data_IF_360805960730
#
_entry.id   IF_360805960730
#
_cell.length_a   1.000
_cell.length_b   1.000
_cell.length_c   1.000
_cell.angle_alpha   90.00
_cell.angle_beta   90.00
_cell.angle_gamma   90.00
#
_symmetry.space_group_name_H-M   'P 1'
#
loop_
_entity.id
_entity.type
_entity.pdbx_description
1 polymer ?
#
# COMPACT_ATOMS: atom_id res chain seq x y z
N UNK A 1 37.97 -15.30 -40.79
CA UNK A 1 37.70 -16.09 -41.78
C UNK A 1 38.87 -17.28 -42.05
N UNK A 2 39.96 -16.81 -41.54
CA UNK A 2 41.49 -17.90 -42.22
C UNK A 2 41.46 -18.81 -41.36
N UNK A 3 41.30 -17.93 -39.82
CA UNK A 3 41.44 -19.20 -38.42
C UNK A 3 40.24 -20.63 -38.43
N UNK A 4 39.28 -19.96 -38.64
CA UNK A 4 37.40 -20.76 -39.29
C UNK A 4 38.23 -21.84 -39.98
N UNK A 5 38.67 -21.61 -40.95
CA UNK A 5 39.20 -22.41 -42.48
C UNK A 5 40.09 -23.28 -41.93
N UNK A 6 41.18 -22.88 -41.03
CA UNK A 6 42.29 -23.98 -40.57
C UNK A 6 41.90 -24.58 -39.38
N UNK A 7 40.85 -24.40 -38.69
CA UNK A 7 40.32 -25.43 -37.80
C UNK A 7 39.36 -26.07 -38.25
N UNK A 8 38.73 -26.02 -39.44
CA UNK A 8 37.66 -27.19 -39.85
C UNK A 8 38.83 -28.21 -40.81
N UNK A 9 40.02 -27.69 -41.70
CA UNK A 9 40.74 -28.44 -42.08
C UNK A 9 41.48 -29.20 -40.99
N UNK A 10 42.03 -29.22 -40.05
CA UNK A 10 42.61 -29.38 -38.54
C UNK A 10 41.14 -31.10 -38.12
N UNK A 11 40.19 -30.91 -38.40
CA UNK A 11 39.49 -31.44 -37.90
C UNK A 11 38.95 -32.69 -39.09
N UNK A 12 39.59 -32.38 -40.08
CA UNK A 12 39.58 -33.24 -41.19
C UNK A 12 37.75 -33.69 -41.44
N UNK A 13 37.21 -31.93 -41.73
CA UNK A 13 35.32 -31.95 -42.79
C UNK A 13 35.68 -32.11 -43.69
N UNK A 14 34.78 -33.01 -44.37
CA UNK A 14 34.53 -33.03 -46.30
C UNK A 14 34.04 -31.80 -46.44
N UNK A 15 34.74 -31.71 -47.95
CA UNK A 15 34.57 -30.40 -48.70
C UNK A 15 32.88 -29.98 -48.82
N UNK A 16 31.48 -30.76 -48.77
CA UNK A 16 30.45 -31.14 -48.59
C UNK A 16 29.94 -30.18 -47.30
N UNK A 17 29.95 -30.88 -46.29
CA UNK A 17 30.47 -30.71 -44.79
C UNK A 17 31.17 -28.87 -44.47
N UNK A 18 31.99 -28.25 -45.38
CA UNK A 18 32.41 -27.18 -45.07
C UNK A 18 31.71 -26.48 -45.80
N UNK A 19 30.88 -26.43 -47.18
CA UNK A 19 30.05 -25.77 -47.47
C UNK A 19 28.71 -25.71 -46.51
N UNK A 20 28.30 -26.58 -46.09
CA UNK A 20 27.15 -26.45 -44.95
C UNK A 20 27.56 -25.72 -43.73
N UNK A 21 28.72 -25.76 -43.47
CA UNK A 21 29.01 -25.31 -42.61
C UNK A 21 29.35 -24.04 -42.94
N UNK A 22 29.59 -22.92 -43.86
CA UNK A 22 30.22 -22.14 -44.17
C UNK A 22 28.41 -21.43 -44.56
N UNK A 23 27.55 -22.04 -44.98
CA UNK A 23 26.06 -21.50 -45.07
C UNK A 23 25.56 -21.24 -43.87
N UNK A 24 25.89 -22.39 -42.60
CA UNK A 24 25.54 -21.92 -41.62
C UNK A 24 25.97 -21.03 -40.80
N UNK A 25 27.52 -20.61 -40.75
CA UNK A 25 28.25 -19.56 -40.30
C UNK A 25 27.79 -18.12 -40.81
N UNK A 26 28.03 -18.13 -42.25
CA UNK A 26 27.48 -16.99 -42.75
C UNK A 26 26.01 -16.82 -42.68
N UNK A 27 25.06 -17.32 -42.28
CA UNK A 27 23.74 -17.16 -41.72
C UNK A 27 23.46 -16.96 -40.64
N UNK A 28 24.49 -17.29 -39.41
CA UNK A 28 24.52 -16.49 -38.44
C UNK A 28 24.51 -15.11 -37.82
N UNK A 29 23.89 -13.91 -38.82
CA UNK A 29 23.86 -12.93 -37.92
C UNK A 29 24.55 -12.99 -37.09
N UNK A 30 25.46 -12.52 -36.63
CA UNK A 30 25.95 -12.29 -35.65
C UNK A 30 26.17 -11.30 -34.57
N UNK A 31 24.92 -10.58 -34.10
CA UNK A 31 24.29 -9.03 -34.01
C UNK A 31 24.53 -8.96 -32.53
N UNK A 32 25.66 -10.09 -31.69
CA UNK A 32 25.62 -9.96 -30.59
C UNK A 32 27.29 -9.28 -30.45
N UNK A 33 27.21 -8.64 -28.92
CA UNK A 33 28.28 -7.57 -28.92
C UNK A 33 29.37 -8.74 -28.60
N UNK A 34 30.46 -8.44 -29.11
CA UNK A 34 32.01 -9.09 -28.58
C UNK A 34 32.29 -9.03 -26.89
N UNK A 35 32.21 -10.00 -25.90
CA UNK A 35 32.67 -10.25 -24.77
C UNK A 35 33.64 -9.06 -24.62
N UNK A 36 33.43 -8.20 -23.12
CA UNK A 36 34.35 -7.12 -22.87
C UNK A 36 35.26 -8.10 -21.34
N UNK A 37 36.91 -7.20 -21.45
CA UNK A 37 37.77 -8.00 -20.72
C UNK A 37 37.45 -6.80 -19.67
N UNK A 38 37.46 -7.43 -18.04
CA UNK A 38 37.09 -7.19 -17.10
C UNK A 38 38.29 -6.13 -16.86
N UNK A 39 39.66 -6.54 -17.44
CA UNK A 39 40.60 -5.84 -16.82
C UNK A 39 41.24 -4.55 -17.86
N UNK A 40 40.40 -4.89 -18.82
CA UNK A 40 40.42 -3.59 -19.96
C UNK A 40 39.97 -2.66 -19.15
N UNK A 41 38.63 -2.78 -18.52
CA UNK A 41 37.48 -1.63 -18.11
C UNK A 41 37.89 -1.30 -16.81
N UNK A 42 38.42 -1.99 -16.21
CA UNK A 42 38.71 -1.88 -14.75
C UNK A 42 39.13 0.06 -14.20
N UNK A 43 40.08 0.33 -15.10
CA UNK A 43 40.34 2.03 -14.95
C UNK A 43 39.06 2.88 -15.83
N UNK A 44 38.57 2.49 -16.29
CA UNK A 44 37.71 2.76 -17.24
C UNK A 44 36.13 2.30 -17.52
N UNK A 45 35.52 2.54 -15.91
CA UNK A 45 34.28 1.90 -16.09
C UNK A 45 33.37 2.32 -16.75
N UNK A 46 32.11 1.98 -17.70
CA UNK A 46 31.24 3.18 -17.84
C UNK A 46 30.20 3.48 -16.55
N UNK A 47 29.61 4.40 -16.89
CA UNK A 47 28.94 5.01 -15.92
C UNK A 47 27.79 4.41 -15.80
N UNK A 48 27.18 4.55 -14.36
CA UNK A 48 25.83 4.02 -14.27
C UNK A 48 24.87 4.66 -14.61
N UNK A 49 23.82 3.94 -15.19
CA UNK A 49 22.51 4.80 -15.59
C UNK A 49 22.11 5.99 -14.67
N UNK A 50 21.69 6.85 -14.65
CA UNK A 50 21.33 8.05 -13.47
C UNK A 50 20.07 7.39 -12.63
N UNK A 51 19.67 7.61 -11.63
CA UNK A 51 18.69 7.53 -10.74
C UNK A 51 17.73 8.13 -11.18
N UNK A 52 16.68 7.43 -11.64
CA UNK A 52 15.25 8.14 -12.10
C UNK A 52 14.55 8.29 -10.24
N UNK A 53 14.37 7.55 -9.38
CA UNK A 53 14.06 7.13 -8.26
C UNK A 53 15.18 6.84 -7.41
N UNK A 54 15.29 8.30 -6.36
CA UNK A 54 16.82 7.98 -5.85
C UNK A 54 16.85 6.65 -4.89
N UNK A 55 17.80 6.08 -5.13
CA UNK A 55 17.41 4.40 -4.04
C UNK A 55 16.63 3.31 -4.32
N UNK A 56 15.80 3.66 -5.48
CA UNK A 56 14.84 2.83 -6.33
C UNK A 56 14.99 2.00 -7.48
N UNK A 57 15.09 2.97 -8.48
CA UNK A 57 15.21 3.07 -9.73
C UNK A 57 15.82 4.15 -10.71
N UNK A 58 16.94 3.47 -11.40
CA UNK A 58 17.77 3.83 -12.38
C UNK A 58 16.69 4.11 -13.98
N UNK A 59 17.45 5.18 -14.67
CA UNK A 59 17.14 5.44 -15.84
C UNK A 59 17.63 3.99 -16.76
N UNK A 60 16.71 3.52 -17.60
CA UNK A 60 17.14 2.07 -18.53
C UNK A 60 16.90 0.75 -17.78
N UNK A 61 15.91 0.66 -16.70
CA UNK A 61 15.64 -0.21 -15.78
C UNK A 61 14.10 -0.53 -16.36
N UNK A 62 13.92 -1.67 -15.40
CA UNK A 62 12.32 -2.08 -15.00
C UNK A 62 11.57 -2.14 -13.89
N UNK A 63 10.17 -1.11 -13.62
CA UNK A 63 10.33 -1.05 -12.04
C UNK A 63 8.71 -1.67 -12.38
N UNK A 64 7.85 -3.17 -11.73
CA UNK A 64 6.74 -3.51 -11.44
C UNK A 64 6.45 -3.16 -10.23
N UNK A 65 5.30 -2.30 -10.19
CA UNK A 65 4.31 -1.87 -8.49
C UNK A 65 2.90 -3.28 -8.97
N UNK A 66 3.25 -3.68 -7.76
CA UNK A 66 2.16 -5.05 -7.76
C UNK A 66 1.30 -4.60 -6.12
N UNK A 67 0.08 -5.59 -6.94
CA UNK A 67 -0.93 -5.04 -4.99
C UNK A 67 -2.16 -5.72 -5.77
N UNK A 68 -3.45 -5.34 -4.50
CA UNK A 68 -4.63 -5.99 -4.67
C UNK A 68 -5.36 -4.87 -5.81
N UNK A 69 -6.52 -6.00 -6.46
CA UNK A 69 -7.23 -4.85 -7.00
C UNK A 69 -8.05 -3.45 -6.36
N UNK A 70 -7.87 -2.14 -6.60
CA UNK A 70 -8.36 -1.29 -6.04
C UNK A 70 -7.71 -0.85 -5.13
N UNK A 71 -6.33 -1.12 -4.85
CA UNK A 71 -5.40 -0.56 -4.30
C UNK A 71 -4.88 0.82 -4.30
N UNK A 72 -5.63 1.66 -5.30
CA UNK A 72 -4.61 3.00 -5.59
C UNK A 72 -3.74 2.96 -6.46
N UNK A 73 -2.99 1.72 -7.00
CA UNK A 73 -1.70 1.27 -8.31
C UNK A 73 -1.88 2.45 -9.12
N UNK A 74 -3.09 3.11 -9.75
CA UNK A 74 -3.14 3.97 -11.22
C UNK A 74 -2.82 5.14 -10.03
N UNK A 75 -3.28 5.53 -9.42
CA UNK A 75 -3.30 6.93 -8.27
C UNK A 75 -1.46 6.77 -8.11
N UNK A 76 -0.98 6.06 -7.79
CA UNK A 76 0.58 5.81 -7.16
C UNK A 76 1.17 6.01 -8.49
N UNK A 77 1.32 5.50 -9.63
CA UNK A 77 1.92 5.66 -10.67
C UNK A 77 1.09 7.26 -11.61
N UNK A 78 0.34 7.44 -11.55
CA UNK A 78 0.10 9.10 -11.58
C UNK A 78 0.89 10.36 -10.72
N UNK A 79 0.79 9.91 -9.43
CA UNK A 79 1.86 10.38 -8.36
C UNK A 79 3.34 10.21 -8.61
N UNK A 80 3.85 9.41 -9.21
CA UNK A 80 4.96 9.38 -9.39
C UNK A 80 5.33 9.70 -10.54
N UNK A 81 4.23 9.47 -11.78
CA UNK A 81 4.34 10.59 -13.27
C UNK A 81 4.52 11.72 -13.32
N UNK A 82 3.73 12.52 -11.99
CA UNK A 82 3.96 13.70 -11.62
C UNK A 82 4.73 14.40 -10.98
N UNK A 83 5.69 13.53 -9.89
CA UNK A 83 6.74 13.68 -9.22
C UNK A 83 7.73 13.58 -9.98
N UNK A 84 7.95 12.77 -11.21
CA UNK A 84 9.09 12.89 -12.04
C UNK A 84 9.39 14.41 -13.32
N UNK A 85 8.11 14.71 -13.69
CA UNK A 85 8.00 15.51 -14.25
C UNK A 85 8.40 17.00 -13.81
N UNK A 86 7.79 17.10 -12.37
CA UNK A 86 7.92 17.84 -11.97
C UNK A 86 9.67 18.18 -10.68
N UNK A 87 9.87 17.14 -10.94
CA UNK A 87 11.81 16.67 -10.11
C UNK A 87 11.31 17.14 -8.68
N UNK A 88 10.10 16.05 -8.22
CA UNK A 88 9.70 16.36 -6.48
C UNK A 88 9.84 15.01 -5.91
N UNK A 89 9.55 14.89 -4.75
CA UNK A 89 9.49 13.67 -4.13
C UNK A 89 7.96 12.84 -4.37
N UNK A 90 8.38 11.52 -4.70
CA UNK A 90 6.87 10.42 -4.78
C UNK A 90 6.87 9.95 -3.64
N UNK A 91 6.16 10.00 -2.75
CA UNK A 91 6.32 9.67 -1.08
C UNK A 91 7.49 9.94 -0.71
N UNK A 92 8.84 9.43 -0.40
CA UNK A 92 9.94 10.08 0.18
C UNK A 92 11.16 10.34 -0.34
N UNK A 93 10.72 9.64 -1.71
CA UNK A 93 11.68 8.98 -2.62
C UNK A 93 12.11 10.42 -3.62
N UNK A 94 13.09 11.14 -3.65
CA UNK A 94 13.59 12.23 -4.56
C UNK A 94 13.55 11.76 -6.22
N UNK A 95 12.82 12.40 -6.52
CA UNK A 95 12.62 11.72 -8.38
C UNK A 95 13.62 12.76 -9.42
N UNK A 96 14.19 12.15 -10.80
CA UNK A 96 14.61 13.11 -11.71
C UNK A 96 14.18 13.70 -12.71
N UNK A 97 14.19 15.00 -12.67
CA UNK A 97 12.88 15.71 -13.35
C UNK A 97 13.03 15.37 -15.12
N UNK A 98 12.05 15.10 -15.75
CA UNK A 98 12.11 14.66 -17.03
C UNK A 98 10.82 14.59 -17.71
N UNK A 99 10.95 14.24 -18.97
CA UNK A 99 9.83 13.99 -19.56
C UNK A 99 9.27 12.55 -19.35
N UNK A 100 8.14 12.28 -19.16
CA UNK A 100 7.14 10.69 -18.93
C UNK A 100 6.15 10.78 -19.79
N UNK A 101 5.97 9.82 -20.63
CA UNK A 101 4.87 9.03 -21.28
C UNK A 101 4.20 8.13 -20.23
N UNK A 102 3.07 8.23 -20.05
CA UNK A 102 2.00 7.49 -19.38
C UNK A 102 0.80 7.10 -20.67
N UNK A 103 0.87 5.61 -20.59
CA UNK A 103 0.30 4.84 -21.54
C UNK A 103 -0.65 4.52 -20.99
N UNK A 104 -1.95 4.84 -20.90
CA UNK A 104 -2.83 4.45 -20.41
C UNK A 104 -4.05 3.50 -21.14
N UNK A 105 -4.09 2.37 -20.35
CA UNK A 105 -4.78 1.22 -21.36
C UNK A 105 -6.31 1.05 -20.55
N UNK A 106 -6.29 1.58 -19.55
CA UNK A 106 -8.22 0.93 -18.77
C UNK A 106 -9.06 1.97 -18.66
N UNK A 107 -8.16 3.17 -18.42
CA UNK A 107 -9.35 4.64 -18.46
C UNK A 107 -9.87 5.16 -19.67
N UNK A 108 -11.16 5.61 -19.50
CA UNK A 108 -11.50 6.67 -20.51
C UNK A 108 -10.68 8.15 -20.82
N UNK A 109 -10.69 8.45 -21.76
CA UNK A 109 -9.66 9.50 -22.04
C UNK A 109 -10.29 10.78 -20.82
N UNK A 110 -10.72 10.89 -20.93
CA UNK A 110 -11.83 12.37 -19.92
C UNK A 110 -11.46 11.72 -18.61
N UNK A 111 -11.81 10.78 -18.01
CA UNK A 111 -11.72 9.54 -16.78
C UNK A 111 -10.07 10.08 -16.32
N UNK A 112 -9.03 9.80 -17.25
CA UNK A 112 -7.63 9.69 -17.28
C UNK A 112 -6.73 10.97 -16.83
N UNK A 113 -7.77 11.84 -17.70
CA UNK A 113 -6.91 13.49 -17.33
C UNK A 113 -7.72 14.15 -16.65
N UNK A 114 -9.12 13.50 -16.19
CA UNK A 114 -9.50 14.72 -14.53
C UNK A 114 -8.47 13.99 -13.43
N UNK A 115 -8.27 12.72 -13.54
CA UNK A 115 -7.44 11.64 -12.83
C UNK A 115 -5.63 12.81 -12.52
N UNK A 116 -5.32 12.67 -13.40
CA UNK A 116 -4.19 14.01 -13.16
C UNK A 116 -4.04 15.25 -12.37
N UNK A 117 -5.50 16.09 -13.06
CA UNK A 117 -6.08 17.01 -12.15
C UNK A 117 -5.96 16.77 -11.02
N UNK A 118 -6.58 16.10 -10.75
CA UNK A 118 -7.36 15.97 -9.28
C UNK A 118 -5.69 15.38 -8.55
N UNK A 119 -4.92 14.48 -8.93
CA UNK A 119 -3.99 14.21 -8.02
C UNK A 119 -2.97 15.55 -8.00
N UNK A 120 -2.97 16.06 -9.02
CA UNK A 120 -1.54 17.56 -9.01
C UNK A 120 -2.59 18.62 -7.82
N UNK A 121 -4.00 18.80 -7.97
CA UNK A 121 -4.32 19.26 -6.75
C UNK A 121 -4.23 18.83 -5.27
N UNK A 122 -4.18 17.74 -5.19
CA UNK A 122 -4.02 17.08 -3.90
C UNK A 122 -2.48 16.88 -3.34
N UNK A 123 -2.05 17.06 -3.92
CA UNK A 123 -0.33 16.85 -3.84
C UNK A 123 -0.13 17.75 -3.47
N UNK A 124 -1.04 19.40 -3.52
CA UNK A 124 -0.73 20.39 -3.81
C UNK A 124 0.25 21.07 -4.39
N UNK A 125 1.03 20.76 -5.80
CA UNK A 125 2.05 21.09 -6.47
C UNK A 125 1.51 21.87 -7.45
N UNK A 126 2.25 22.71 -7.53
CA UNK A 126 1.73 23.98 -8.75
C UNK A 126 2.17 23.18 -10.76
N UNK A 127 1.26 23.50 -11.31
CA UNK A 127 1.64 22.22 -12.33
C UNK A 127 2.85 23.34 -13.44
N UNK A 128 3.77 23.20 -13.48
CA UNK A 128 4.96 24.02 -13.85
C UNK A 128 5.68 23.33 -15.32
N UNK A 129 5.42 22.00 -15.16
CA UNK A 129 5.98 21.04 -15.92
C UNK A 129 5.00 20.52 -16.62
N UNK A 130 3.76 21.06 -17.13
CA UNK A 130 3.00 19.68 -17.58
C UNK A 130 3.13 19.32 -18.96
N UNK A 131 3.72 19.82 -19.58
CA UNK A 131 4.72 19.29 -21.30
C UNK A 131 6.14 18.46 -21.10
N UNK A 132 6.22 17.78 -19.79
CA UNK A 132 6.97 16.92 -19.41
C UNK A 132 6.18 15.58 -19.28
N UNK A 133 4.57 15.58 -19.08
CA UNK A 133 3.69 14.19 -19.38
C UNK A 133 3.09 14.47 -20.43
N UNK A 134 3.32 13.53 -21.47
CA UNK A 134 2.73 12.88 -22.28
C UNK A 134 1.48 11.46 -22.19
N UNK A 135 0.36 11.48 -22.17
CA UNK A 135 -0.49 10.92 -22.03
C UNK A 135 -1.62 10.17 -23.10
N UNK A 136 -0.84 8.73 -23.71
CA UNK A 136 -1.60 8.19 -24.74
C UNK A 136 -2.65 6.79 -24.15
N UNK A 137 -3.87 7.46 -24.36
CA UNK A 137 -4.71 7.27 -24.54
C UNK A 137 -5.13 5.81 -25.48
N UNK A 138 -5.19 4.87 -25.15
CA UNK A 138 -5.42 3.26 -25.95
C UNK A 138 -6.54 2.32 -25.32
N UNK A 139 -7.46 3.23 -24.43
CA UNK A 139 -8.52 2.06 -23.58
C UNK A 139 -9.00 1.59 -25.10
N UNK A 140 -9.62 0.49 -25.68
CA UNK A 140 -10.05 -0.34 -26.87
C UNK A 140 -9.12 0.04 -27.61
N UNK A 141 -8.43 0.38 -27.90
CA UNK A 141 -7.08 -0.15 -28.86
C UNK A 141 -5.49 -0.97 -28.22
N UNK A 142 -6.05 -2.09 -27.42
CA UNK A 142 -4.76 -2.43 -26.89
C UNK A 142 -4.49 -3.81 -27.82
N UNK A 143 -3.24 -3.41 -27.80
CA UNK A 143 -2.21 -4.54 -28.68
C UNK A 143 -1.74 -5.21 -28.00
N UNK A 144 -1.38 -6.61 -28.03
CA UNK A 144 -0.13 -7.41 -27.80
C UNK A 144 1.46 -6.19 -27.28
N UNK A 145 2.06 -6.84 -26.30
CA UNK A 145 3.15 -6.21 -26.19
C UNK A 145 4.58 -6.60 -27.48
N UNK A 146 4.82 -7.80 -27.80
CA UNK A 146 5.46 -7.48 -28.94
C UNK A 146 5.02 -6.71 -29.82
N UNK A 147 3.89 -6.21 -30.48
CA UNK A 147 3.60 -5.18 -31.63
C UNK A 147 3.25 -3.41 -30.27
N UNK A 148 3.23 -3.75 -29.59
CA UNK A 148 3.00 -2.09 -28.85
C UNK A 148 4.59 -1.60 -28.91
N UNK A 149 5.59 -2.51 -28.48
CA UNK A 149 6.92 -2.17 -27.88
C UNK A 149 7.58 -1.30 -29.05
N UNK A 150 7.53 -1.92 -30.36
CA UNK A 150 8.16 -1.52 -31.56
C UNK A 150 7.16 -0.23 -31.86
N UNK A 151 5.85 0.11 -31.76
CA UNK A 151 5.32 1.48 -31.94
C UNK A 151 5.58 2.36 -30.99
N UNK A 152 5.92 1.76 -29.63
CA UNK A 152 5.78 2.61 -28.58
C UNK A 152 7.28 3.61 -28.69
N UNK A 153 8.25 2.25 -29.17
CA UNK A 153 10.11 3.23 -29.24
C UNK A 153 9.79 4.13 -30.33
N UNK A 154 9.08 3.58 -31.39
CA UNK A 154 9.29 4.52 -32.64
C UNK A 154 8.46 6.03 -32.13
N UNK A 155 7.36 6.24 -31.46
CA UNK A 155 6.76 7.56 -31.04
C UNK A 155 7.52 8.24 -29.81
N UNK A 156 8.34 7.36 -29.05
CA UNK A 156 9.22 8.15 -28.08
C UNK A 156 10.67 8.28 -28.91
N UNK A 157 11.71 7.61 -29.95
CA UNK A 157 12.74 7.64 -30.02
C UNK A 157 13.24 9.46 -29.79
N UNK A 158 12.17 10.06 -30.50
CA UNK A 158 12.12 11.60 -30.38
C UNK A 158 12.04 12.69 -29.61
N UNK A 159 11.87 11.84 -28.41
CA UNK A 159 10.89 13.08 -27.50
C UNK A 159 11.91 13.15 -25.98
N UNK A 160 12.61 11.98 -25.81
CA UNK A 160 13.63 12.16 -25.05
C UNK A 160 13.34 11.85 -23.38
N UNK A 161 12.50 10.65 -23.39
CA UNK A 161 11.27 10.78 -22.23
C UNK A 161 12.69 9.33 -20.91
N UNK A 162 12.66 10.05 -20.02
CA UNK A 162 13.25 9.34 -18.47
C UNK A 162 12.54 8.27 -18.05
N UNK A 163 11.06 8.01 -18.38
CA UNK A 163 10.43 7.23 -17.94
C UNK A 163 9.14 7.17 -19.00
N UNK A 164 9.16 5.72 -18.87
CA UNK A 164 7.51 5.14 -19.82
C UNK A 164 6.72 4.04 -18.62
N UNK A 165 5.50 5.23 -17.78
CA UNK A 165 4.50 4.74 -17.52
C UNK A 165 3.55 3.46 -18.15
N UNK A 166 3.02 2.79 -18.01
CA UNK A 166 2.41 1.15 -18.61
C UNK A 166 1.42 1.22 -17.07
N UNK A 167 -0.12 1.74 -17.72
CA UNK A 167 -1.10 1.35 -16.60
C UNK A 167 -2.57 1.16 -17.13
N UNK A 168 -3.02 -0.37 -16.72
CA UNK A 168 -2.23 -2.05 -16.30
C UNK A 168 -2.09 -2.75 -17.11
N UNK A 169 -0.28 -3.24 -17.26
CA UNK A 169 0.00 -4.25 -18.06
C UNK A 169 -0.65 -5.54 -18.16
N UNK A 170 -1.47 -5.83 -17.57
CA UNK A 170 -2.52 -7.30 -18.25
C UNK A 170 -3.48 -7.24 -19.45
N UNK A 171 -3.88 -5.48 -20.02
CA UNK A 171 -4.07 -5.22 -21.15
C UNK A 171 -3.62 -5.54 -22.48
N UNK A 172 -2.40 -5.83 -21.99
CA UNK A 172 -1.08 -6.14 -23.23
C UNK A 172 -0.40 -7.84 -23.11
N UNK A 173 -0.44 -8.22 -22.33
CA UNK A 173 -0.80 -9.79 -21.86
C UNK A 173 -1.11 -10.39 -22.48
N UNK A 174 -0.40 -11.35 -23.40
CA UNK A 174 -1.29 -12.89 -24.65
C UNK A 174 -0.58 -13.98 -23.83
N UNK A 175 -1.50 -14.43 -23.79
CA UNK A 175 -1.38 -16.05 -23.24
C UNK A 175 -1.24 -16.57 -22.04
N UNK A 176 -0.78 -17.49 -20.91
CA UNK A 176 -0.87 -17.87 -20.14
C UNK A 176 0.08 -17.24 -19.19
N UNK A 177 -0.13 -16.30 -18.23
CA UNK A 177 0.30 -15.55 -17.40
C UNK A 177 1.01 -16.78 -16.35
N UNK A 178 1.10 -17.77 -16.36
CA UNK A 178 1.57 -18.72 -15.36
C UNK A 178 2.42 -19.36 -16.44
N UNK A 179 2.06 -19.74 -17.28
CA UNK A 179 4.03 -20.08 -18.25
C UNK A 179 5.10 -19.23 -18.41
N UNK A 180 6.26 -20.21 -17.99
CA UNK A 180 7.20 -19.06 -17.36
C UNK A 180 8.30 -18.81 -18.92
N UNK A 181 7.86 -19.51 -20.21
CA UNK A 181 8.58 -19.17 -21.05
C UNK A 181 7.63 -17.57 -21.97
N UNK A 182 6.61 -18.17 -21.91
CA UNK A 182 5.47 -16.73 -22.34
C UNK A 182 5.41 -15.45 -21.77
N UNK A 183 5.53 -15.51 -20.17
CA UNK A 183 6.38 -14.28 -19.47
C UNK A 183 7.48 -13.73 -19.91
N UNK A 184 8.81 -14.91 -20.04
CA UNK A 184 9.94 -14.36 -20.06
C UNK A 184 9.71 -13.74 -21.29
N UNK A 185 9.18 -14.29 -22.72
CA UNK A 185 9.12 -13.26 -23.89
C UNK A 185 8.83 -12.01 -23.79
N UNK A 186 7.97 -12.07 -22.74
CA UNK A 186 6.98 -10.47 -22.53
C UNK A 186 7.68 -9.42 -21.76
N UNK A 187 8.26 -9.82 -20.69
CA UNK A 187 9.51 -9.36 -19.97
C UNK A 187 10.51 -8.60 -20.69
N UNK A 188 11.00 -9.45 -22.01
CA UNK A 188 11.84 -9.09 -22.63
C UNK A 188 11.72 -8.26 -23.71
N UNK A 189 10.20 -7.87 -23.43
CA UNK A 189 9.89 -6.58 -24.79
C UNK A 189 9.94 -5.39 -23.81
N UNK A 190 10.39 -5.41 -22.99
CA UNK A 190 10.36 -4.11 -21.55
C UNK A 190 12.01 -3.89 -21.65
N UNK A 191 12.65 -4.92 -21.96
CA UNK A 191 14.39 -4.59 -22.24
C UNK A 191 14.47 -4.24 -23.06
N UNK A 192 13.74 -4.63 -24.14
CA UNK A 192 14.21 -4.11 -25.87
C UNK A 192 13.54 -2.48 -25.87
N UNK A 193 12.35 -2.22 -25.01
CA UNK A 193 12.02 -0.35 -24.78
C UNK A 193 13.04 0.62 -24.24
N UNK A 194 13.57 -0.09 -22.81
CA UNK A 194 14.61 0.23 -21.90
C UNK A 194 15.53 0.41 -23.03
N UNK A 195 16.54 -0.44 -23.91
CA UNK A 195 17.89 -0.04 -24.31
C UNK A 195 17.86 0.45 -25.53
N UNK A 196 16.48 0.69 -25.82
CA UNK A 196 16.33 1.34 -27.56
C UNK A 196 16.28 2.74 -27.30
N UNK A 197 15.60 3.40 -25.81
CA UNK A 197 15.27 4.55 -25.20
C UNK A 197 16.44 5.03 -24.46
N UNK A 198 16.75 3.83 -23.59
CA UNK A 198 17.86 4.86 -22.44
C UNK A 198 16.80 5.02 -21.45
N UNK A 199 15.45 4.61 -21.25
CA UNK A 199 14.72 5.08 -20.06
C UNK A 199 13.90 3.97 -19.00
N UNK A 200 13.45 4.24 -18.22
CA UNK A 200 13.15 3.31 -17.07
C UNK A 200 11.53 3.20 -17.82
N UNK A 201 11.53 1.41 -17.68
CA UNK A 201 9.99 1.11 -17.87
C UNK A 201 9.23 0.62 -16.74
N UNK A 202 7.89 1.23 -16.24
CA UNK A 202 7.23 1.05 -15.28
C UNK A 202 6.34 0.47 -15.08
N UNK A 203 4.89 -0.33 -14.82
CA UNK A 203 4.26 -0.56 -14.71
C UNK A 203 3.74 -1.56 -13.52
N UNK A 204 2.45 -1.83 -13.49
CA UNK A 204 1.84 -2.02 -12.50
C UNK A 204 0.93 -3.54 -12.82
N UNK A 205 0.71 -4.36 -12.06
CA UNK A 205 0.29 -5.99 -11.94
C UNK A 205 -0.52 -5.88 -10.41
N UNK A 206 -1.51 -7.11 -10.83
CA UNK A 206 -1.95 -7.77 -9.81
C UNK A 206 -1.88 -8.71 -8.96
N UNK A 207 -1.89 -8.65 -7.31
CA UNK A 207 -1.33 -9.47 -6.93
C UNK A 207 -2.16 -11.10 -7.06
N UNK A 208 -1.07 -11.74 -7.21
CA UNK A 208 -2.24 -13.58 -7.37
C UNK A 208 -3.12 -13.86 -6.28
N UNK A 209 -4.43 -14.37 -6.40
CA UNK A 209 -5.46 -14.36 -5.21
C UNK A 209 -5.12 -15.42 -3.84
N UNK A 210 -5.48 -14.91 -2.63
CA UNK A 210 -4.96 -15.60 -1.43
C UNK A 210 -4.93 -14.20 -0.50
N UNK A 211 -4.75 -14.83 1.20
CA UNK A 211 -3.89 -14.27 1.92
C UNK A 211 -2.55 -13.71 1.54
N UNK A 212 -2.42 -12.27 1.56
CA UNK A 212 -0.99 -11.90 1.17
C UNK A 212 0.26 -11.72 2.27
N UNK A 213 -0.05 -11.69 3.20
CA UNK A 213 0.80 -10.97 4.57
C UNK A 213 1.95 -12.04 4.73
N UNK A 214 1.67 -13.66 4.79
CA UNK A 214 2.67 -15.10 4.55
C UNK A 214 3.40 -14.79 3.48
N UNK A 215 2.93 -14.39 2.35
CA UNK A 215 3.57 -14.16 1.05
C UNK A 215 4.70 -13.32 1.22
N UNK A 216 6.38 -13.95 0.64
CA UNK A 216 6.95 -12.90 0.01
C UNK A 216 7.00 -12.26 -0.97
N UNK A 217 7.41 -11.37 -0.79
CA UNK A 217 7.11 -10.30 -1.88
C UNK A 217 7.24 -10.84 -3.45
N UNK A 218 8.08 -11.30 -3.56
CA UNK A 218 8.15 -12.27 -5.00
C UNK A 218 6.99 -13.13 -4.74
N UNK A 219 6.89 -13.92 -4.17
CA UNK A 219 5.09 -14.47 -4.07
C UNK A 219 3.98 -13.93 -4.53
N UNK A 220 3.94 -12.77 -4.38
CA UNK A 220 2.81 -11.99 -4.46
C UNK A 220 2.53 -11.84 -5.89
N UNK A 221 3.17 -11.36 -6.54
CA UNK A 221 2.69 -10.80 -7.66
C UNK A 221 1.84 -12.25 -8.47
N UNK A 222 0.78 -11.83 -9.37
CA UNK A 222 0.08 -12.70 -10.46
C UNK A 222 1.19 -13.21 -11.49
N UNK A 223 0.80 -14.22 -11.80
CA UNK A 223 1.64 -14.84 -13.14
C UNK A 223 2.86 -16.35 -12.52
N UNK A 224 3.72 -16.25 -13.51
CA UNK A 224 4.87 -16.87 -13.26
C UNK A 224 5.52 -16.72 -12.65
N UNK A 225 6.46 -17.17 -11.90
CA UNK A 225 7.82 -16.53 -10.92
C UNK A 225 8.76 -15.71 -11.30
N UNK A 226 8.84 -15.85 -12.83
CA UNK A 226 10.02 -15.21 -14.16
C UNK A 226 8.79 -13.97 -13.66
N UNK A 227 8.11 -13.24 -13.68
CA UNK A 227 7.48 -12.28 -13.89
C UNK A 227 8.15 -11.02 -12.79
N UNK A 228 7.41 -11.83 -11.46
CA UNK A 228 7.79 -11.22 -10.16
C UNK A 228 9.58 -10.86 -9.89
N UNK A 229 10.52 -11.64 -10.72
CA UNK A 229 12.29 -11.89 -10.65
C UNK A 229 12.30 -11.13 -11.58
N UNK A 230 12.25 -10.75 -12.68
CA UNK A 230 12.67 -10.20 -13.92
C UNK A 230 12.66 -8.65 -13.65
N UNK A 231 11.76 -7.76 -13.30
CA UNK A 231 12.57 -6.11 -12.96
C UNK A 231 13.44 -5.99 -12.55
N UNK A 232 13.88 -4.72 -12.05
CA UNK A 232 15.36 -4.33 -11.81
C UNK A 232 14.74 -3.70 -10.07
N UNK A 233 12.81 -3.42 -9.82
CA UNK A 233 12.77 -3.01 -8.41
C UNK A 233 10.80 -4.00 -9.09
N UNK A 234 10.34 -3.97 -8.00
CA UNK A 234 9.29 -4.98 -7.36
C UNK A 234 9.04 -4.19 -5.63
N UNK A 235 7.59 -2.58 -6.22
CA UNK A 235 7.48 -2.84 -4.88
C UNK A 235 6.13 -3.10 -4.83
N UNK A 236 5.61 -3.58 -3.89
CA UNK A 236 4.58 -4.25 -3.05
C UNK A 236 3.45 -3.16 -2.46
N UNK A 237 2.30 -3.05 -2.55
CA UNK A 237 1.58 -2.70 -1.95
C UNK A 237 0.91 -3.69 -1.36
N UNK A 238 0.61 -3.72 0.04
CA UNK A 238 0.40 -4.82 0.66
C UNK A 238 -0.68 -3.92 1.94
N UNK A 239 -2.56 -4.23 1.76
CA UNK A 239 -3.23 -3.52 2.65
C UNK A 239 -3.08 -3.58 4.13
N UNK A 240 -3.63 -3.01 5.13
CA UNK A 240 -2.85 -3.13 6.32
C UNK A 240 -4.95 -2.61 6.87
N UNK A 241 -4.67 -4.11 7.94
CA UNK A 241 -6.48 -3.56 8.49
C UNK A 241 -6.33 -2.51 9.06
N UNK A 242 -7.45 -1.64 9.67
CA UNK A 242 -7.65 -0.68 10.65
C UNK A 242 -8.75 -1.31 11.24
N UNK A 243 -8.13 -0.84 12.63
CA UNK A 243 -9.14 -1.21 14.07
C UNK A 243 -10.14 0.34 13.69
N UNK A 244 -10.84 0.48 15.02
CA UNK A 244 -11.84 1.64 15.41
C UNK A 244 -11.21 2.41 15.94
N UNK A 245 -10.04 1.95 16.68
CA UNK A 245 -9.14 2.67 17.65
C UNK A 245 -7.80 3.84 16.49
N UNK A 246 -7.31 2.84 15.99
CA UNK A 246 -6.51 3.60 14.87
C UNK A 246 -7.23 4.57 13.97
N UNK A 247 -8.37 4.48 13.50
CA UNK A 247 -9.13 5.11 12.87
C UNK A 247 -9.66 6.80 13.41
N UNK A 248 -9.98 6.14 14.79
CA UNK A 248 -10.10 7.36 16.03
C UNK A 248 -9.15 8.30 16.35
N UNK A 249 -7.58 7.62 16.27
CA UNK A 249 -6.37 8.35 16.66
C UNK A 249 -6.43 9.10 15.19
N UNK A 250 -6.58 8.87 13.89
CA UNK A 250 -6.15 9.31 12.77
C UNK A 250 -7.35 10.37 12.86
N UNK A 251 -8.62 10.30 12.60
CA UNK A 251 -9.61 11.37 12.93
C UNK A 251 -8.76 12.27 13.69
N UNK A 252 -8.66 12.12 15.22
CA UNK A 252 -8.17 13.24 16.12
C UNK A 252 -6.97 14.19 15.90
N UNK A 253 -5.91 13.66 15.15
CA UNK A 253 -5.06 14.56 14.42
C UNK A 253 -5.21 14.98 13.43
N UNK A 254 -6.31 14.75 12.55
CA UNK A 254 -7.20 15.28 11.19
C UNK A 254 -7.41 16.44 11.83
N UNK A 255 -8.31 16.39 13.04
CA UNK A 255 -8.95 17.47 13.35
C UNK A 255 -7.97 18.70 13.92
N UNK A 256 -7.09 18.25 14.40
CA UNK A 256 -6.50 18.81 14.90
C UNK A 256 -5.45 19.76 14.29
N UNK A 257 -4.87 18.99 13.05
CA UNK A 257 -4.43 20.19 11.92
C UNK A 257 -5.31 20.63 11.36
N UNK A 258 -6.56 20.58 10.71
CA UNK A 258 -7.56 21.46 10.35
C UNK A 258 -7.47 22.89 11.28
N UNK A 259 -7.76 22.61 12.18
CA UNK A 259 -8.05 23.45 13.77
C UNK A 259 -7.12 24.64 13.25
N UNK A 260 -5.43 23.63 13.57
CA UNK A 260 -4.50 24.91 13.61
C UNK A 260 -4.37 25.27 11.92
N UNK A 261 -4.59 25.23 10.98
CA UNK A 261 -4.87 25.71 9.93
C UNK A 261 -5.64 26.29 9.84
N UNK A 262 -6.67 26.17 9.74
CA UNK A 262 -7.38 27.06 9.96
C UNK A 262 -7.11 28.67 11.03
N UNK A 263 -6.93 28.17 12.06
CA UNK A 263 -6.31 29.30 13.16
C UNK A 263 -5.71 29.92 12.48
N UNK A 264 -4.13 29.39 12.03
CA UNK A 264 -3.23 29.97 11.42
C UNK A 264 -3.82 31.41 10.09
N UNK A 265 -4.87 30.55 9.74
CA UNK A 265 -5.35 31.54 8.06
C UNK A 265 -6.29 32.64 9.23
N UNK A 266 -6.67 32.59 9.94
CA UNK A 266 -8.02 33.80 10.78
C UNK A 266 -7.45 34.14 11.55
N UNK A 267 -6.50 33.77 12.48
CA UNK A 267 -6.48 34.43 14.13
C UNK A 267 -4.95 34.90 13.88
N UNK A 268 -3.90 36.09 14.46
CA UNK A 268 -2.93 36.35 14.80
C UNK A 268 -2.51 35.70 16.17
N UNK A 269 -1.46 35.05 16.33
CA UNK A 269 -0.69 34.93 17.47
C UNK A 269 -1.52 34.11 18.14
N UNK A 270 -2.48 33.24 17.71
CA UNK A 270 -3.21 32.26 18.75
C UNK A 270 -2.40 30.88 19.27
N UNK A 271 -1.28 30.88 19.18
CA UNK A 271 -0.52 29.97 19.94
C UNK A 271 -0.23 30.18 21.36
N UNK A 272 -0.31 31.74 21.36
CA UNK A 272 -0.48 31.77 23.19
C UNK A 272 -1.48 31.65 23.38
N UNK A 273 -2.51 31.42 23.11
CA UNK A 273 -3.49 31.13 24.22
C UNK A 273 -3.62 28.80 24.00
N UNK A 274 -3.09 28.60 23.12
CA UNK A 274 -2.94 27.18 22.99
C UNK A 274 -2.00 26.40 23.18
N UNK A 275 -1.99 25.84 24.37
CA UNK A 275 -0.69 24.89 24.91
C UNK A 275 -0.27 23.63 23.98
N UNK A 276 0.70 23.54 24.01
CA UNK A 276 1.00 22.04 23.16
C UNK A 276 0.27 21.08 23.76
N UNK A 277 -0.25 20.82 24.93
CA UNK A 277 -0.53 19.39 25.55
C UNK A 277 -2.43 19.33 24.52
N UNK A 278 -2.52 21.12 24.48
CA UNK A 278 -4.46 21.10 24.15
C UNK A 278 -4.06 20.69 22.23
N UNK A 279 -2.96 20.71 21.92
CA UNK A 279 -2.76 20.43 20.19
C UNK A 279 -2.85 18.85 20.00
N UNK A 280 -2.41 18.04 20.84
CA UNK A 280 -2.74 16.57 20.81
C UNK A 280 -4.46 16.20 21.06
N UNK A 281 -4.91 17.01 21.33
CA UNK A 281 -6.94 16.70 21.60
C UNK A 281 -7.80 17.38 20.75
N UNK A 282 -8.17 17.14 19.83
CA UNK A 282 -9.46 18.02 18.95
C UNK A 282 -10.59 18.08 19.77
N UNK A 283 -11.19 17.80 20.68
CA UNK A 283 -11.95 18.46 21.68
C UNK A 283 -11.48 19.13 22.56
N UNK A 284 -10.38 19.66 22.54
CA UNK A 284 -9.56 20.53 23.54
C UNK A 284 -9.17 21.80 22.52
N UNK A 285 -8.82 21.23 21.31
CA UNK A 285 -8.75 22.36 19.93
C UNK A 285 -10.20 22.63 19.92
N UNK A 286 -11.08 22.87 19.52
CA UNK A 286 -12.29 22.56 19.12
C UNK A 286 -12.72 23.76 20.54
N UNK A 287 -12.68 23.50 21.92
CA UNK A 287 -13.32 24.26 22.87
C UNK A 287 -12.53 25.42 23.10
N UNK A 288 -11.12 25.61 22.65
CA UNK A 288 -10.14 26.79 22.43
C UNK A 288 -10.59 27.23 21.32
N UNK A 289 -10.75 27.16 20.12
CA UNK A 289 -10.71 27.59 18.82
C UNK A 289 -11.86 28.69 18.57
N UNK A 290 -13.41 27.40 19.31
CA UNK A 290 -14.24 28.53 19.34
C UNK A 290 -14.30 29.66 20.57
N UNK A 291 -13.47 29.61 21.04
CA UNK A 291 -13.60 31.10 22.16
C UNK A 291 -12.66 32.35 21.22
N UNK A 292 -11.97 32.23 20.43
CA UNK A 292 -11.20 32.56 19.27
C UNK A 292 -11.83 33.30 18.38
N UNK A 293 -12.73 32.28 18.29
CA UNK A 293 -13.72 32.27 16.18
C UNK A 293 -14.75 33.50 16.65
N UNK A 294 -15.41 34.17 15.19
CA UNK A 294 -16.70 34.30 15.79
C UNK A 294 -17.49 33.30 15.15
N UNK A 295 -18.75 33.41 15.43
CA UNK A 295 -19.25 32.58 15.32
C UNK A 295 -19.76 32.58 13.76
N UNK A 296 -19.41 32.88 12.58
CA UNK A 296 -19.63 32.63 11.47
C UNK A 296 -18.08 32.17 10.80
N UNK A 297 -17.00 32.06 11.05
CA UNK A 297 -15.87 31.61 11.37
C UNK A 297 -15.85 29.86 11.84
N UNK A 298 -16.56 29.94 13.31
CA UNK A 298 -16.74 28.63 13.31
C UNK A 298 -17.85 28.01 12.70
N UNK A 299 -18.54 28.62 12.53
CA UNK A 299 -19.39 27.27 11.15
C UNK A 299 -18.34 27.09 9.97
N UNK A 300 -17.86 27.58 9.79
CA UNK A 300 -16.90 27.78 8.70
C UNK A 300 -15.61 26.39 8.95
N UNK A 301 -15.42 26.47 10.33
CA UNK A 301 -13.91 25.77 10.47
C UNK A 301 -15.35 23.96 11.07
N UNK A 302 -16.11 24.34 11.25
CA UNK A 302 -17.06 22.92 11.93
C UNK A 302 -17.37 22.26 10.33
N UNK A 303 -17.93 23.19 9.47
CA UNK A 303 -17.68 22.94 8.01
C UNK A 303 -16.97 21.96 7.57
N UNK A 304 -15.36 22.50 7.50
CA UNK A 304 -14.45 21.75 7.09
C UNK A 304 -13.90 20.50 8.41
N UNK A 305 -14.12 20.42 9.45
CA UNK A 305 -14.34 19.53 10.12
C UNK A 305 -15.11 18.12 9.81
N UNK A 306 -16.27 18.58 9.28
CA UNK A 306 -17.46 17.53 8.95
C UNK A 306 -16.48 17.05 8.16
N UNK A 307 -16.43 17.41 7.04
CA UNK A 307 -15.42 17.11 5.58
C UNK A 307 -14.23 16.20 5.79
N UNK A 308 -13.56 16.81 6.77
CA UNK A 308 -12.18 16.11 7.17
C UNK A 308 -12.19 14.63 7.53
N UNK A 309 -13.44 14.73 8.70
CA UNK A 309 -13.71 13.55 8.99
C UNK A 309 -14.07 12.81 8.13
N UNK A 310 -15.18 12.71 7.52
CA UNK A 310 -15.70 12.03 6.17
C UNK A 310 -14.93 11.58 5.51
N UNK A 311 -13.38 12.35 5.29
CA UNK A 311 -12.65 11.72 4.41
C UNK A 311 -11.58 10.51 5.37
N UNK A 312 -11.55 10.91 6.46
CA UNK A 312 -10.57 10.22 7.32
C UNK A 312 -11.42 8.31 7.16
N UNK A 313 -12.54 8.13 7.53
CA UNK A 313 -13.57 7.23 7.89
C UNK A 313 -13.26 6.90 5.94
N UNK A 314 -13.09 6.95 5.56
CA UNK A 314 -12.91 6.36 3.95
C UNK A 314 -11.73 6.04 3.73
N UNK A 315 -10.30 6.68 4.62
CA UNK A 315 -9.15 6.33 3.78
C UNK A 315 -8.46 4.84 4.41
N UNK A 316 -7.90 3.90 3.68
CA UNK A 316 -7.85 3.00 4.18
C UNK A 316 -6.04 3.08 4.04
N UNK A 317 -4.99 2.11 4.47
CA UNK A 317 -3.77 1.99 5.02
C UNK A 317 -2.90 0.83 4.31
N UNK A 318 -1.72 1.29 3.94
CA UNK A 318 -0.92 0.27 3.21
C UNK A 318 0.41 0.30 3.67
N UNK A 319 0.96 -0.79 3.08
CA UNK A 319 2.31 -0.23 3.18
C UNK A 319 3.24 -0.93 1.62
N UNK A 320 4.50 -0.56 1.36
CA UNK A 320 5.47 -0.45 0.66
C UNK A 320 6.25 -1.34 0.88
N UNK A 321 6.71 -2.17 0.71
CA UNK A 321 7.85 -3.36 0.64
C UNK A 321 8.39 -2.83 -0.45
N UNK A 322 9.67 -3.37 -0.74
CA UNK A 322 10.32 -3.57 -1.85
C UNK A 322 11.59 -4.50 -1.96
N UNK A 323 11.59 -5.13 -3.19
CA UNK A 323 12.94 -6.21 -3.34
C UNK A 323 13.48 -5.54 -4.95
N UNK A 324 14.69 -4.97 -4.63
CA UNK A 324 15.70 -4.11 -5.76
C UNK A 324 16.57 -4.85 -5.89
N UNK A 325 17.04 -5.00 -7.17
CA UNK A 325 18.20 -5.54 -7.78
C UNK A 325 19.43 -4.38 -7.78
N UNK A 326 19.26 -3.38 -8.13
CA UNK A 326 20.56 -2.11 -7.35
C UNK A 326 20.78 -1.35 -6.43
N UNK A 327 20.03 -1.48 -5.64
CA UNK A 327 19.96 -0.39 -4.37
C UNK A 327 19.87 -1.32 -3.19
N UNK A 328 20.24 -1.05 -2.13
CA UNK A 328 20.01 -1.49 -0.71
C UNK A 328 18.12 -1.46 -0.21
N UNK A 329 18.19 -2.48 0.52
CA UNK A 329 16.71 -2.59 0.66
C UNK A 329 16.31 -1.77 1.88
N UNK A 330 14.93 -0.72 1.33
CA UNK A 330 14.79 -0.01 2.37
C UNK A 330 13.76 -0.56 3.54
N UNK A 331 13.37 0.20 4.39
CA UNK A 331 12.26 -0.08 5.49
C UNK A 331 11.04 0.39 4.96
N UNK A 332 9.87 -0.99 5.11
CA UNK A 332 8.70 -0.80 4.82
C UNK A 332 8.50 0.71 4.83
N UNK A 333 7.28 1.06 3.86
CA UNK A 333 7.35 2.78 4.01
C UNK A 333 5.48 2.31 4.29
N UNK A 334 4.88 3.03 5.21
CA UNK A 334 3.70 2.61 5.45
C UNK A 334 3.19 3.98 5.13
N UNK A 335 1.75 3.72 4.53
CA UNK A 335 0.97 5.17 3.85
C UNK A 335 -0.39 4.84 4.36
N UNK A 336 -1.52 5.99 3.97
CA UNK A 336 -2.42 6.52 4.31
C UNK A 336 -2.87 6.58 2.59
N UNK A 337 -3.91 6.07 2.46
CA UNK A 337 -4.97 6.45 1.06
C UNK A 337 -5.38 7.51 1.33
N UNK A 338 -5.20 8.36 1.16
CA UNK A 338 -6.16 9.95 1.16
C UNK A 338 -6.83 9.96 -0.36
N UNK A 339 -7.93 9.59 -0.48
CA UNK A 339 -8.22 9.80 -2.08
C UNK A 339 -8.06 11.62 -2.41
N UNK A 340 -7.66 12.11 -3.70
CA UNK A 340 -6.57 10.39 -4.59
C UNK A 340 -5.05 10.50 -4.72
N UNK A 341 -4.52 10.84 -3.31
CA UNK A 341 -3.07 10.58 -3.18
C UNK A 341 -2.74 9.46 -1.91
N UNK A 342 -1.66 8.90 -2.10
CA UNK A 342 -1.09 8.44 -0.76
C UNK A 342 0.05 9.26 -0.22
N UNK A 343 -0.09 9.50 1.29
CA UNK A 343 0.57 10.22 2.54
C UNK A 343 1.07 9.12 3.04
N UNK A 344 2.17 9.14 3.13
CA UNK A 344 3.60 9.09 4.05
C UNK A 344 2.79 8.84 6.03
N UNK A 345 2.86 8.24 6.28
CA UNK A 345 2.55 7.76 7.65
C UNK A 345 3.98 8.48 8.72
N UNK A 346 3.73 9.52 8.63
CA UNK A 346 5.04 10.11 10.09
C UNK A 346 4.47 10.41 11.38
N UNK A 347 3.30 9.77 11.35
CA UNK A 347 2.50 9.61 12.93
C UNK A 347 3.49 8.11 13.48
N UNK A 348 3.82 7.07 12.46
CA UNK A 348 4.09 5.93 12.49
C UNK A 348 2.90 4.90 13.39
N UNK A 349 1.77 5.66 13.43
CA UNK A 349 0.57 4.93 14.10
C UNK A 349 0.23 3.62 13.11
N UNK A 350 0.70 3.47 11.81
CA UNK A 350 0.74 1.98 11.00
C UNK A 350 1.81 0.86 11.51
N UNK A 351 3.32 1.39 12.57
CA UNK A 351 3.84 1.18 12.32
C UNK A 351 4.40 -0.66 12.93
N UNK A 352 3.34 -0.62 13.89
CA UNK A 352 3.18 -1.61 15.03
C UNK A 352 1.84 -3.11 14.39
N UNK A 353 0.77 -2.56 12.63
CA UNK A 353 0.83 -3.28 12.38
C UNK A 353 1.22 -4.37 11.55
N UNK A 354 0.90 -5.54 11.68
CA UNK A 354 1.40 -6.47 10.92
C UNK A 354 0.04 -6.95 9.66
N UNK A 355 1.10 -6.76 8.41
CA UNK A 355 0.20 -7.43 7.54
C UNK A 355 -0.47 -8.90 7.88
N UNK A 356 -0.06 -9.83 8.41
CA UNK A 356 -0.43 -11.21 8.79
C UNK A 356 -1.39 -10.79 10.05
N UNK A 357 -1.82 -10.56 10.18
CA UNK A 357 -2.87 -10.17 11.62
C UNK A 357 -4.18 -10.19 10.65
N UNK A 358 -4.77 -11.74 10.22
CA UNK A 358 -5.86 -12.00 10.07
C UNK A 358 -7.11 -11.04 10.59
N UNK A 359 -7.76 -10.33 9.95
CA UNK A 359 -8.58 -9.58 9.93
C UNK A 359 -9.24 -9.47 11.82
N UNK A 360 -9.12 -8.55 12.28
CA UNK A 360 -9.37 -8.48 14.04
C UNK A 360 -10.79 -8.54 13.93
N UNK A 361 -11.34 -8.19 12.93
CA UNK A 361 -12.86 -8.34 12.31
C UNK A 361 -13.30 -9.70 12.41
N UNK A 362 -12.80 -10.37 11.63
CA UNK A 362 -12.81 -11.96 11.79
C UNK A 362 -11.67 -12.49 12.40
N UNK A 363 -11.11 -12.06 13.21
CA UNK A 363 -10.12 -12.60 14.42
C UNK A 363 -11.39 -12.48 15.91
N UNK A 364 -11.98 -11.41 15.88
CA UNK A 364 -12.79 -10.73 16.87
C UNK A 364 -14.24 -11.55 16.86
N UNK A 365 -14.61 -11.98 15.25
CA UNK A 365 -16.40 -12.87 14.91
C UNK A 365 -15.56 -14.39 15.27
N UNK A 366 -14.02 -14.77 14.79
CA UNK A 366 -14.29 -16.21 14.80
C UNK A 366 -13.43 -15.99 16.67
N UNK A 367 -13.45 -15.25 17.43
CA UNK A 367 -12.76 -15.54 19.41
C UNK A 367 -14.18 -15.14 19.83
N UNK A 368 -15.53 -14.29 19.38
CA UNK A 368 -16.52 -14.25 19.65
C UNK A 368 -17.52 -15.40 18.90
N UNK A 369 -17.50 -16.04 18.33
CA UNK A 369 -17.72 -17.60 17.75
C UNK A 369 -17.62 -18.79 18.70
N UNK A 370 -15.56 -18.63 18.51
CA UNK A 370 -15.35 -19.97 19.95
C UNK A 370 -15.98 -19.25 21.20
N UNK A 371 -16.31 -18.23 21.92
CA UNK A 371 -16.32 -17.63 23.11
C UNK A 371 -17.84 -17.38 23.32
N UNK A 372 -18.77 -17.69 22.09
CA UNK A 372 -20.14 -17.72 22.41
C UNK A 372 -20.42 -18.93 23.16
N UNK A 373 -20.50 -18.61 24.81
CA UNK A 373 -21.04 -19.33 25.47
C UNK A 373 -22.45 -19.56 25.26
N UNK A 374 -23.19 -20.74 25.35
CA UNK A 374 -24.69 -20.79 24.88
C UNK A 374 -25.54 -20.32 26.50
N UNK A 375 -26.52 -19.97 25.81
CA UNK A 375 -27.34 -19.07 27.06
C UNK A 375 -27.61 -20.29 27.97
N UNK A 376 -27.45 -21.13 28.46
CA UNK A 376 -27.11 -22.34 29.68
C UNK A 376 -25.91 -22.07 30.07
N UNK A 377 -24.85 -22.35 29.50
CA UNK A 377 -23.51 -22.02 29.91
C UNK A 377 -23.59 -20.79 30.53
N UNK A 378 -23.76 -19.56 29.88
CA UNK A 378 -24.15 -18.14 30.71
C UNK A 378 -24.84 -18.24 31.98
N UNK A 379 -26.16 -18.87 31.97
CA UNK A 379 -26.73 -19.18 33.09
C UNK A 379 -26.12 -19.98 34.30
N UNK A 380 -25.42 -20.96 33.54
CA UNK A 380 -24.43 -22.12 34.69
C UNK A 380 -23.39 -20.82 35.60
N UNK A 381 -22.97 -19.96 34.60
CA UNK A 381 -21.32 -19.61 35.16
C UNK A 381 -22.24 -18.10 36.51
N UNK A 382 -23.61 -17.47 35.63
CA UNK A 382 -24.44 -16.82 36.47
C UNK A 382 -24.50 -17.02 37.90
N UNK A 383 -25.19 -18.46 38.24
CA UNK A 383 -25.14 -18.84 39.23
C UNK A 383 -24.25 -19.44 40.01
N UNK A 384 -23.09 -20.35 39.44
CA UNK A 384 -21.68 -20.50 40.01
C UNK A 384 -21.14 -19.32 40.64
N UNK A 385 -21.07 -17.99 40.23
CA UNK A 385 -20.57 -16.81 40.37
C UNK A 385 -21.09 -16.43 41.42
N UNK A 386 -22.68 -16.28 41.68
CA UNK A 386 -23.61 -15.70 42.86
C UNK A 386 -22.98 -16.71 43.96
N UNK A 387 -23.23 -18.12 44.00
CA UNK A 387 -23.15 -18.54 44.47
C UNK A 387 -21.39 -18.78 45.50
N UNK A 388 -20.39 -18.35 44.70
CA UNK A 388 -19.10 -18.60 45.06
C UNK A 388 -19.09 -17.12 45.98
N UNK A 389 -19.60 -15.89 45.52
CA UNK A 389 -19.78 -14.68 45.94
C UNK A 389 -20.43 -14.41 47.10
N UNK A 390 -21.84 -15.29 47.32
CA UNK A 390 -22.30 -15.40 48.83
C UNK A 390 -21.58 -15.86 49.67
N UNK A 391 -21.12 -16.89 49.23
CA UNK A 391 -20.21 -17.95 50.43
C UNK A 391 -18.98 -17.26 50.82
N UNK A 392 -18.72 -16.35 50.07
CA UNK A 392 -17.14 -15.82 50.47
C UNK A 392 -17.89 -14.96 52.06
N UNK A 393 -18.71 -14.08 51.07
CA UNK A 393 -19.28 -12.83 51.82
C UNK A 393 -19.89 -13.61 53.33
N UNK A 394 -20.57 -14.76 53.40
CA UNK A 394 -21.29 -15.01 54.14
C UNK A 394 -20.89 -16.19 55.58
N UNK A 395 -19.07 -15.64 55.12
CA UNK A 395 -18.36 -16.50 56.07
C UNK A 395 -17.49 -15.48 56.88
N UNK A 396 -18.37 -14.34 56.91
CA UNK A 396 -17.92 -13.55 57.85
C UNK A 396 -18.91 -12.76 58.72
N UNK A 397 -20.00 -13.69 58.05
CA UNK A 397 -21.27 -12.98 59.39
C UNK A 397 -21.97 -14.15 60.16
N UNK A 398 -22.48 -14.26 61.34
CA UNK A 398 -22.47 -15.27 62.34
C UNK A 398 -24.01 -15.50 61.85
N UNK A 399 -25.06 -15.02 61.32
CA UNK A 399 -26.22 -15.51 60.89
C UNK A 399 -26.18 -16.35 59.40
N UNK A 400 -25.30 -16.24 58.92
CA UNK A 400 -24.46 -16.85 57.21
C UNK A 400 -25.65 -16.41 56.54
N UNK A 401 -25.82 -15.15 56.51
CA UNK A 401 -26.82 -14.39 55.77
C UNK A 401 -25.87 -12.97 55.14
N UNK A 402 -26.58 -12.50 54.35
CA UNK A 402 -25.20 -11.16 53.19
C UNK A 402 -26.13 -10.40 53.10
N UNK A 403 -25.67 -8.67 53.51
CA UNK A 403 -26.93 -7.81 52.83
C UNK A 403 -27.05 -7.79 51.29
N UNK A 404 -27.89 -7.42 50.13
CA UNK A 404 -28.22 -7.73 49.36
C UNK A 404 -27.10 -6.57 48.41
N UNK A 405 -27.11 -5.38 49.07
CA UNK A 405 -26.19 -4.50 48.69
C UNK A 405 -24.91 -4.80 48.66
N UNK A 406 -24.27 -5.36 49.44
CA UNK A 406 -22.85 -6.35 49.57
C UNK A 406 -22.23 -7.03 48.86
N UNK A 407 -23.77 -7.79 48.61
CA UNK A 407 -23.51 -8.52 47.43
C UNK A 407 -23.79 -8.05 45.57
N UNK A 408 -24.65 -7.04 45.82
CA UNK A 408 -24.30 -6.35 44.62
C UNK A 408 -23.11 -5.39 44.26
N UNK A 409 -22.57 -5.02 45.29
CA UNK A 409 -21.33 -4.64 45.10
C UNK A 409 -20.14 -4.92 44.50
N UNK A 410 -20.11 -6.31 45.24
CA UNK A 410 -19.13 -7.50 45.32
C UNK A 410 -18.95 -7.85 43.86
N UNK A 411 -20.22 -8.39 43.11
CA UNK A 411 -20.59 -8.20 42.01
C UNK A 411 -20.48 -7.31 40.74
N UNK A 412 -20.26 -6.28 40.94
CA UNK A 412 -20.22 -5.29 40.46
C UNK A 412 -21.63 -4.86 39.59
N UNK A 413 -22.66 -5.01 40.37
CA UNK A 413 -24.24 -5.15 39.36
C UNK A 413 -25.20 -4.39 40.58
N UNK A 414 -26.51 -4.03 40.19
CA UNK A 414 -27.56 -3.26 40.59
C UNK A 414 -28.28 -4.40 41.49
N UNK A 415 -28.67 -3.51 42.90
CA UNK A 415 -29.45 -4.58 43.65
C UNK A 415 -30.79 -4.62 42.96
N UNK A 416 -31.15 -4.33 41.57
CA UNK A 416 -32.74 -4.95 41.06
C UNK A 416 -31.53 -6.36 40.21
N UNK A 417 -30.82 -6.41 39.68
CA UNK A 417 -29.50 -7.05 38.79
C UNK A 417 -29.72 -8.83 39.94
N UNK A 418 -29.03 -8.14 41.25
CA UNK A 418 -29.17 -9.48 42.00
C UNK A 418 -30.33 -10.06 42.60
N UNK A 419 -31.62 -9.03 42.54
CA UNK A 419 -32.82 -9.74 43.26
C UNK A 419 -33.24 -10.35 41.83
N UNK A 420 -33.12 -10.83 40.59
CA UNK A 420 -33.77 -11.51 39.42
C UNK A 420 -32.85 -12.47 39.26
N UNK A 421 -31.07 -12.34 39.57
CA UNK A 421 -30.16 -13.46 39.65
C UNK A 421 -30.66 -14.94 40.94
N UNK A 422 -30.80 -14.02 42.02
CA UNK A 422 -31.23 -14.45 42.75
C UNK A 422 -32.81 -15.73 43.15
N UNK A 423 -33.73 -15.40 42.39
CA UNK A 423 -34.83 -15.16 41.95
C UNK A 423 -34.74 -16.79 40.76
N UNK A 424 -34.00 -16.15 39.47
CA UNK A 424 -33.20 -17.28 38.74
C UNK A 424 -32.56 -18.71 39.35
N UNK A 425 -31.94 -18.38 40.21
CA UNK A 425 -31.48 -19.73 41.03
C UNK A 425 -32.59 -20.18 41.80
N UNK A 426 -33.20 -19.67 42.38
CA UNK A 426 -34.38 -20.86 43.16
C UNK A 426 -34.08 -21.23 44.36
N UNK A 427 -32.34 -21.14 44.89
CA UNK A 427 -31.55 -21.70 46.12
C UNK A 427 -31.41 -20.49 47.39
N UNK A 428 -32.06 -19.41 47.04
CA UNK A 428 -32.07 -18.59 47.85
C UNK A 428 -33.52 -17.76 48.80
N UNK A 429 -33.55 -17.37 49.97
CA UNK A 429 -34.28 -16.51 50.20
C UNK A 429 -33.49 -14.87 50.17
N UNK A 430 -35.00 -13.83 50.48
CA UNK A 430 -34.58 -12.46 50.85
C UNK A 430 -36.01 -12.22 51.55
N UNK A 431 -34.94 -11.75 53.21
CA UNK A 431 -35.78 -10.74 53.78
C UNK A 431 -35.58 -9.64 54.39
N UNK A 432 -36.07 -8.63 54.47
CA UNK A 432 -35.54 -7.23 55.17
C UNK A 432 -34.17 -6.78 54.14
N UNK A 433 -33.64 -7.19 53.03
CA UNK A 433 -32.81 -6.72 52.36
C UNK A 433 -31.50 -7.72 52.60
N UNK A 434 -31.87 -8.60 53.12
CA UNK A 434 -30.94 -9.74 53.86
C UNK A 434 -31.30 -10.98 52.83
N UNK A 435 -30.70 -11.61 52.39
CA UNK A 435 -29.92 -12.86 51.72
C UNK A 435 -29.62 -14.09 52.67
N UNK A 436 -30.19 -15.39 52.35
CA UNK A 436 -29.61 -16.46 53.04
C UNK A 436 -29.66 -18.02 51.86
N UNK A 437 -29.15 -18.83 52.18
CA UNK A 437 -29.41 -20.09 51.33
C UNK A 437 -30.93 -20.83 52.05
N UNK A 438 -31.60 -21.16 51.19
CA UNK A 438 -33.24 -21.81 51.71
C UNK A 438 -32.30 -23.33 52.42
#
# INVERSE_FOLDING_TARGET
>A
RNGKKQFLIDVNIGKESWEEWKEWIDGINDDLPDPESLSEQWDNMPELAPPLINNVLRQGHKMLIAGPSKAGKSFALIEMCIAIAEGKKWLDWECAKGKVMYVNLELDRASCLHRFKDVYQALGYEPKNLSNIDIWNLRGKSIPMDKLAPKLIRRAAKKNYIAIIIDPIYKVITGDENSADQMAKFCNQFDKVCNELGCAVIYCHHHSKGGQGTKKSMDRASGSGVFARDPDALLDLIELETNEDLILNKTNNAMCDVIVQYLNEKVDNWEDSISQDDMCSSAQMKAKAERLLTPKQWDELTGRLSVRVNQVEHMSAWRVEGTLREFNKFQPVNLWFDYPRHVVDKTGVLKDINPDDVNPKQTWKKNFNKNKKTPEERKKERIQSLDQTFESLATFNKDNTVDITSLADSMGVTEKTIRNRLKEHGGFWIDEGKVGKK
#
